data_IF_810418249893
#
_entry.id   IF_810418249893
#
_cell.length_a   1.000
_cell.length_b   1.000
_cell.length_c   1.000
_cell.angle_alpha   90.00
_cell.angle_beta   90.00
_cell.angle_gamma   90.00
#
_symmetry.space_group_name_H-M   'P 1'
#
loop_
_entity.id
_entity.type
_entity.pdbx_description
1 polymer ?
#
# COMPACT_ATOMS: atom_id res chain seq x y z
N UNK A 1 -74.56 6.33 -33.74
CA UNK A 1 -74.64 6.75 -35.15
C UNK A 1 -73.62 6.23 -36.11
N UNK A 2 -74.00 5.67 -36.99
CA UNK A 2 -73.49 5.23 -38.07
C UNK A 2 -71.87 5.59 -38.59
N UNK A 3 -71.39 3.83 -38.45
CA UNK A 3 -70.74 3.91 -39.57
C UNK A 3 -70.75 3.97 -40.97
N UNK A 4 -70.15 3.61 -41.94
CA UNK A 4 -68.71 3.08 -42.39
C UNK A 4 -68.38 4.41 -43.59
N UNK A 5 -66.49 3.28 -44.15
CA UNK A 5 -66.51 3.09 -45.10
C UNK A 5 -64.83 3.00 -45.55
N UNK A 6 -64.96 1.60 -45.77
CA UNK A 6 -63.86 1.09 -46.81
C UNK A 6 -63.76 1.05 -48.27
N UNK A 7 -62.61 1.47 -48.74
CA UNK A 7 -61.69 0.30 -50.01
C UNK A 7 -60.71 0.80 -50.44
N UNK A 8 -59.53 0.58 -50.40
CA UNK A 8 -59.23 -0.39 -52.04
C UNK A 8 -57.95 -0.74 -51.96
N UNK A 9 -56.95 -2.53 -52.13
CA UNK A 9 -55.75 -2.42 -52.47
C UNK A 9 -55.21 -1.72 -53.84
N UNK A 10 -53.76 -1.94 -53.61
CA UNK A 10 -52.94 -2.04 -55.31
C UNK A 10 -51.35 -2.33 -54.44
N UNK A 11 -51.11 -3.62 -54.84
CA UNK A 11 -50.11 -4.50 -54.60
C UNK A 11 -49.15 -3.57 -56.11
N UNK A 12 -47.95 -3.60 -55.57
CA UNK A 12 -46.75 -3.20 -56.10
C UNK A 12 -45.41 -4.14 -55.68
N UNK A 13 -45.34 -5.36 -56.25
CA UNK A 13 -44.02 -5.65 -56.24
C UNK A 13 -42.74 -5.24 -56.81
N UNK A 14 -42.07 -4.95 -55.87
CA UNK A 14 -40.37 -4.56 -55.67
C UNK A 14 -39.44 -5.46 -55.12
N UNK A 15 -38.55 -6.02 -56.38
CA UNK A 15 -37.35 -6.73 -55.30
C UNK A 15 -36.30 -6.30 -54.73
N UNK A 16 -36.45 -6.77 -53.16
CA UNK A 16 -35.41 -6.67 -52.30
C UNK A 16 -34.06 -7.49 -52.74
N UNK A 17 -33.58 -6.81 -52.77
CA UNK A 17 -31.64 -6.87 -52.85
C UNK A 17 -31.50 -7.03 -51.09
N UNK A 18 -30.97 -7.96 -51.14
CA UNK A 18 -30.42 -8.67 -49.57
C UNK A 18 -29.41 -7.84 -49.79
N UNK A 19 -28.65 -6.70 -49.32
CA UNK A 19 -27.54 -6.51 -48.92
C UNK A 19 -27.01 -6.88 -47.91
N UNK A 20 -26.13 -8.02 -47.21
CA UNK A 20 -25.87 -8.28 -46.09
C UNK A 20 -25.13 -7.07 -45.77
N UNK A 21 -24.83 -5.92 -45.20
CA UNK A 21 -23.79 -5.16 -44.33
C UNK A 21 -23.06 -5.99 -43.26
N UNK A 22 -22.48 -6.59 -43.64
CA UNK A 22 -21.50 -6.92 -42.20
C UNK A 22 -21.09 -5.94 -41.13
N UNK A 23 -21.54 -5.23 -40.58
CA UNK A 23 -21.11 -3.96 -39.87
C UNK A 23 -20.35 -5.32 -38.69
N UNK A 24 -19.16 -5.49 -38.72
CA UNK A 24 -17.95 -5.80 -37.91
C UNK A 24 -18.04 -4.98 -36.82
N UNK A 25 -18.28 -5.11 -35.70
CA UNK A 25 -18.20 -4.52 -34.76
C UNK A 25 -17.02 -4.85 -34.18
N UNK A 26 -15.74 -3.97 -34.55
CA UNK A 26 -14.49 -4.21 -34.20
C UNK A 26 -14.59 -4.03 -32.80
N UNK A 27 -14.83 -5.08 -31.69
CA UNK A 27 -14.55 -4.79 -30.73
C UNK A 27 -13.00 -4.49 -30.00
N UNK A 28 -12.44 -3.37 -29.99
CA UNK A 28 -11.19 -3.13 -29.67
C UNK A 28 -10.80 -4.54 -28.70
N UNK A 29 -9.96 -5.02 -29.18
CA UNK A 29 -9.31 -5.91 -27.89
C UNK A 29 -8.95 -5.07 -26.93
N UNK A 30 -9.25 -5.91 -25.45
CA UNK A 30 -8.90 -5.61 -23.74
C UNK A 30 -7.39 -5.38 -24.40
N UNK A 31 -6.99 -6.12 -25.05
CA UNK A 31 -5.06 -6.05 -25.12
C UNK A 31 -4.60 -4.52 -25.87
N UNK A 32 -5.21 -4.08 -26.81
CA UNK A 32 -5.16 -2.66 -27.57
C UNK A 32 -4.95 -1.18 -26.41
N UNK A 33 -5.87 -1.52 -24.87
CA UNK A 33 -6.79 -0.21 -24.06
C UNK A 33 -5.02 -0.04 -23.72
N UNK A 34 -4.97 1.69 -23.81
CA UNK A 34 -3.77 2.03 -23.62
C UNK A 34 -3.97 2.89 -21.73
N UNK A 35 -4.29 1.75 -21.03
CA UNK A 35 -4.23 1.74 -19.72
C UNK A 35 -3.92 0.75 -19.43
N UNK A 36 -3.88 1.28 -17.72
CA UNK A 36 -3.87 0.34 -16.55
C UNK A 36 -4.55 0.57 -15.14
N UNK A 37 -4.70 -0.29 -14.21
CA UNK A 37 -5.28 0.25 -13.12
C UNK A 37 -4.77 -0.27 -11.99
N UNK A 38 -3.96 0.00 -11.12
CA UNK A 38 -3.55 0.08 -9.96
C UNK A 38 -4.08 0.18 -8.94
N UNK A 39 -4.50 -0.63 -7.93
CA UNK A 39 -4.85 -0.60 -6.29
C UNK A 39 -3.65 -0.22 -5.99
N UNK A 40 -3.08 0.48 -4.57
CA UNK A 40 -1.93 0.77 -3.85
C UNK A 40 -2.53 0.85 -2.59
N UNK A 41 -1.56 0.63 -1.66
CA UNK A 41 -1.60 1.20 -0.41
C UNK A 41 -1.05 2.25 -0.57
N UNK A 42 -1.57 3.87 0.53
CA UNK A 42 -1.54 5.00 0.20
C UNK A 42 0.25 5.40 1.07
N UNK A 43 0.70 6.32 0.54
CA UNK A 43 1.87 6.82 0.98
C UNK A 43 2.93 6.95 -0.34
N UNK A 44 2.72 6.47 -1.40
CA UNK A 44 3.83 6.39 -2.50
C UNK A 44 3.67 7.95 -3.43
N UNK A 45 2.54 8.57 -3.15
CA UNK A 45 2.01 9.25 -3.88
C UNK A 45 2.41 11.07 -2.87
N UNK A 46 3.04 11.69 -3.44
CA UNK A 46 3.34 12.90 -2.64
C UNK A 46 1.54 13.89 -2.62
N UNK A 47 1.45 14.70 -1.27
CA UNK A 47 0.62 15.44 -0.89
C UNK A 47 0.33 16.62 -1.57
N UNK A 48 1.87 17.20 -2.42
CA UNK A 48 1.76 18.60 -3.43
C UNK A 48 1.79 17.51 -5.17
N UNK A 49 1.54 16.16 -4.77
CA UNK A 49 1.70 15.60 -6.35
C UNK A 49 3.55 15.65 -6.89
N UNK A 50 4.20 15.45 -5.92
CA UNK A 50 5.52 15.40 -6.26
C UNK A 50 6.14 14.27 -5.32
N UNK A 51 5.35 13.41 -5.16
CA UNK A 51 5.76 12.14 -4.76
C UNK A 51 6.40 11.08 -5.62
N UNK A 52 6.87 10.18 -5.42
CA UNK A 52 7.63 8.56 -6.21
C UNK A 52 6.21 8.16 -7.38
N UNK A 53 4.94 8.20 -7.13
CA UNK A 53 4.09 7.95 -7.36
C UNK A 53 4.08 8.54 -8.88
N UNK A 54 3.52 10.38 -8.47
CA UNK A 54 3.34 11.61 -9.31
C UNK A 54 4.63 11.40 -10.28
N UNK A 55 6.01 11.38 -10.33
CA UNK A 55 6.60 11.12 -10.91
C UNK A 55 7.26 9.85 -11.98
N UNK A 56 6.72 9.16 -11.15
CA UNK A 56 7.04 7.82 -12.07
C UNK A 56 5.98 7.73 -13.26
N UNK A 57 4.86 7.68 -12.74
CA UNK A 57 3.52 7.63 -13.68
C UNK A 57 3.84 8.55 -14.48
N UNK A 58 3.77 9.61 -14.53
CA UNK A 58 3.88 11.21 -15.33
C UNK A 58 5.28 10.89 -16.28
N UNK A 59 6.51 10.06 -15.71
CA UNK A 59 7.70 9.86 -16.78
C UNK A 59 6.98 8.63 -17.71
N UNK A 60 6.42 7.32 -17.22
CA UNK A 60 5.90 6.25 -17.97
C UNK A 60 4.86 6.81 -18.77
N UNK A 61 3.63 7.58 -18.40
CA UNK A 61 2.78 8.00 -19.60
C UNK A 61 3.66 8.38 -20.74
N UNK A 62 4.25 9.93 -20.41
CA UNK A 62 4.88 10.28 -21.38
C UNK A 62 5.81 9.54 -22.84
N UNK A 63 6.56 8.34 -21.90
CA UNK A 63 7.23 7.54 -22.67
C UNK A 63 6.69 6.42 -23.26
N UNK A 64 5.15 6.05 -23.02
CA UNK A 64 4.44 4.78 -23.31
C UNK A 64 3.55 5.18 -24.37
N UNK A 65 2.54 6.13 -23.33
CA UNK A 65 1.19 6.65 -23.94
C UNK A 65 0.22 5.47 -23.10
N UNK A 66 0.56 5.07 -21.70
CA UNK A 66 -0.09 4.04 -21.72
C UNK A 66 -0.90 4.66 -20.20
N UNK A 67 -1.88 5.03 -20.01
CA UNK A 67 -2.34 5.96 -18.62
C UNK A 67 -2.31 5.01 -17.77
N UNK A 68 -2.13 5.79 -16.26
CA UNK A 68 -2.35 4.97 -15.59
C UNK A 68 -3.34 5.20 -14.46
N UNK A 69 -4.33 4.88 -14.09
CA UNK A 69 -5.66 5.04 -13.00
C UNK A 69 -5.14 4.45 -11.86
N UNK A 70 -5.10 5.45 -11.01
CA UNK A 70 -4.41 5.11 -9.66
C UNK A 70 -5.58 4.67 -8.66
N UNK A 71 -5.75 3.74 -7.60
CA UNK A 71 -6.81 4.00 -7.04
C UNK A 71 -6.18 3.54 -5.17
N UNK A 72 -6.10 4.75 -4.43
CA UNK A 72 -5.58 4.56 -3.14
C UNK A 72 -6.68 3.75 -2.18
N UNK A 73 -5.89 3.46 -1.36
CA UNK A 73 -6.99 2.77 0.14
C UNK A 73 -5.36 2.19 1.06
N UNK A 74 -5.98 2.18 2.34
CA UNK A 74 -5.06 0.58 3.04
C UNK A 74 -5.03 -0.48 2.76
N UNK A 75 -3.76 -0.87 2.87
CA UNK A 75 -3.37 -1.77 2.58
C UNK A 75 -4.49 -3.08 1.80
N UNK A 76 -4.64 -3.78 3.65
CA UNK A 76 -6.06 -4.61 3.75
C UNK A 76 -6.65 -4.22 3.21
N UNK A 77 -7.54 -3.05 2.86
CA UNK A 77 -8.90 -2.38 2.03
C UNK A 77 -8.61 -3.33 0.67
N UNK A 78 -7.29 -2.68 -0.09
CA UNK A 78 -7.20 -2.80 -1.00
C UNK A 78 -7.67 -4.60 -1.28
N UNK A 79 -6.71 -5.27 -0.69
CA UNK A 79 -6.82 -6.80 -0.94
C UNK A 79 -8.13 -7.19 -0.74
N UNK A 80 -9.33 -6.52 0.14
CA UNK A 80 -10.35 -7.27 0.24
C UNK A 80 -11.31 -6.60 -1.01
N UNK A 81 -11.04 -5.33 -1.59
CA UNK A 81 -11.05 -4.88 -2.74
C UNK A 81 -11.35 -5.81 -4.12
N UNK A 82 -10.37 -6.30 -3.85
CA UNK A 82 -9.48 -7.42 -4.96
C UNK A 82 -10.46 -8.88 -5.06
N UNK A 83 -10.73 -9.07 -3.76
CA UNK A 83 -11.66 -10.25 -2.89
C UNK A 83 -12.98 -10.17 -4.04
N UNK A 84 -13.70 -8.93 -3.35
CA UNK A 84 -14.86 -8.36 -3.70
C UNK A 84 -15.36 -8.75 -5.39
N UNK A 85 -14.12 -7.91 -5.78
CA UNK A 85 -14.26 -8.05 -7.80
C UNK A 85 -13.54 -9.33 -8.20
N UNK A 86 -12.98 -10.21 -7.29
CA UNK A 86 -12.91 -11.45 -8.33
C UNK A 86 -13.28 -12.54 -10.09
N UNK A 87 -14.31 -11.96 -9.57
CA UNK A 87 -15.41 -12.55 -10.62
C UNK A 87 -15.49 -11.54 -11.76
N UNK A 88 -14.98 -10.25 -11.54
CA UNK A 88 -14.99 -9.04 -12.79
C UNK A 88 -13.92 -7.96 -12.07
N UNK A 89 -12.87 -9.10 -12.40
CA UNK A 89 -11.24 -7.74 -12.00
C UNK A 89 -11.38 -6.46 -12.68
N UNK A 90 -11.31 -5.80 -11.67
CA UNK A 90 -10.86 -4.20 -12.11
C UNK A 90 -9.04 -3.77 -12.35
N UNK A 91 -8.94 -4.31 -10.86
CA UNK A 91 -7.41 -3.83 -11.12
C UNK A 91 -6.68 -4.85 -12.06
N UNK A 92 -5.50 -4.12 -12.43
CA UNK A 92 -4.58 -5.13 -13.23
C UNK A 92 -3.24 -5.25 -12.51
N UNK A 93 -3.17 -4.16 -11.89
CA UNK A 93 -1.78 -4.37 -10.36
C UNK A 93 -2.17 -4.20 -9.24
N UNK A 94 -1.80 -4.91 -8.34
CA UNK A 94 -1.81 -4.65 -6.64
C UNK A 94 -0.71 -3.83 -6.30
N UNK A 95 -0.28 -2.66 -5.30
CA UNK A 95 0.57 -3.01 -4.71
C UNK A 95 0.58 -2.45 -3.20
N UNK A 96 0.95 -3.14 -1.92
CA UNK A 96 0.54 -3.16 -1.08
C UNK A 96 1.44 -4.32 0.26
N UNK A 97 1.24 -3.41 1.59
CA UNK A 97 2.54 -4.32 2.51
C UNK A 97 2.40 -5.40 3.08
N UNK A 98 3.33 -6.03 3.40
CA UNK A 98 3.01 -7.30 3.66
C UNK A 98 2.12 -7.08 5.89
N UNK A 99 1.21 -8.09 5.61
CA UNK A 99 0.81 -9.55 5.21
C UNK A 99 0.18 -9.37 4.19
N UNK A 100 -0.74 -8.37 3.72
CA UNK A 100 -1.38 -8.26 2.55
C UNK A 100 -1.09 -9.08 1.73
N UNK A 101 0.09 -8.53 0.91
CA UNK A 101 0.74 -8.89 -0.58
C UNK A 101 0.72 -10.69 -0.84
N UNK A 102 1.02 -11.55 0.88
CA UNK A 102 1.18 -12.58 1.05
C UNK A 102 -0.41 -13.43 1.35
N UNK A 103 -1.08 -12.77 1.96
CA UNK A 103 -2.91 -13.17 1.72
C UNK A 103 -3.52 -12.81 0.53
N UNK A 104 -3.20 -11.69 -0.55
CA UNK A 104 -3.42 -11.60 -1.77
C UNK A 104 -3.23 -12.79 -2.97
N UNK A 105 -1.79 -12.74 -2.41
CA UNK A 105 -1.10 -14.59 -3.18
C UNK A 105 -1.91 -15.83 -2.68
N UNK A 106 -1.64 -15.87 -1.16
CA UNK A 106 -2.67 -17.23 -1.32
C UNK A 106 -3.83 -17.04 -0.87
N UNK A 107 -4.70 -16.06 -1.61
CA UNK A 107 -6.26 -16.51 -1.96
C UNK A 107 -6.55 -16.93 -3.73
N UNK A 108 -5.28 -16.70 -3.98
CA UNK A 108 -5.10 -16.75 -5.27
C UNK A 108 -5.67 -15.38 -6.40
N UNK A 109 -5.46 -14.12 -5.67
CA UNK A 109 -5.81 -13.32 -6.37
C UNK A 109 -4.38 -12.80 -7.08
N UNK A 110 -3.72 -13.41 -7.44
CA UNK A 110 -2.33 -12.97 -8.57
C UNK A 110 -1.90 -13.66 -9.15
N UNK A 111 -1.07 -13.07 -10.03
CA UNK A 111 -1.18 -14.16 -11.30
C UNK A 111 0.42 -14.21 -11.25
N UNK A 112 1.47 -15.13 -11.33
CA UNK A 112 2.78 -15.20 -11.80
C UNK A 112 3.47 -14.51 -12.63
N UNK A 113 4.29 -13.43 -11.83
CA UNK A 113 4.75 -12.96 -13.16
C UNK A 113 6.16 -12.38 -12.67
N UNK A 114 7.41 -12.31 -13.44
CA UNK A 114 8.65 -12.11 -12.76
C UNK A 114 9.33 -10.90 -13.49
N UNK A 115 8.87 -9.65 -12.87
CA UNK A 115 9.35 -8.10 -13.23
C UNK A 115 11.08 -8.20 -13.78
N UNK A 116 11.46 -8.02 -14.41
CA UNK A 116 13.02 -7.58 -15.16
C UNK A 116 13.40 -6.69 -13.96
N UNK A 117 14.39 -7.04 -13.68
CA UNK A 117 14.91 -6.37 -12.36
C UNK A 117 14.57 -7.38 -11.16
N UNK A 118 13.78 -8.35 -11.18
CA UNK A 118 12.92 -8.94 -10.12
C UNK A 118 14.38 -9.92 -9.35
N UNK A 119 15.45 -10.31 -9.99
CA UNK A 119 16.22 -11.40 -9.69
C UNK A 119 17.35 -10.41 -8.94
N UNK A 120 17.23 -9.20 -8.85
CA UNK A 120 18.28 -8.50 -7.83
C UNK A 120 17.40 -8.02 -6.81
N UNK A 121 15.98 -8.41 -6.52
CA UNK A 121 15.34 -8.10 -4.90
C UNK A 121 15.84 -9.12 -4.31
N UNK A 122 16.45 -8.85 -2.92
CA UNK A 122 16.44 -9.87 -1.95
C UNK A 122 15.42 -10.99 -2.16
N UNK A 123 15.64 -12.25 -1.87
CA UNK A 123 14.87 -13.63 -1.67
C UNK A 123 13.48 -13.55 -0.63
N UNK A 124 13.85 -12.28 0.71
CA UNK A 124 12.43 -12.72 1.61
C UNK A 124 12.03 -11.33 1.29
N UNK A 125 12.34 -10.54 -0.03
CA UNK A 125 11.56 -9.51 -0.39
C UNK A 125 10.86 -9.34 -1.78
N UNK A 126 10.15 -11.26 -1.89
CA UNK A 126 9.58 -11.04 -3.27
C UNK A 126 9.53 -12.73 -3.13
N UNK A 127 7.99 -13.23 -3.74
CA UNK A 127 7.66 -14.47 -3.54
C UNK A 127 8.57 -15.28 -4.58
N UNK A 128 8.67 -16.31 -3.63
CA UNK A 128 9.10 -17.48 -4.72
C UNK A 128 8.46 -18.03 -5.93
N UNK A 129 7.18 -18.40 -6.09
CA UNK A 129 6.03 -18.25 -7.47
C UNK A 129 6.15 -17.35 -8.15
N UNK A 130 6.77 -15.94 -7.57
CA UNK A 130 6.57 -15.28 -8.76
C UNK A 130 5.62 -14.20 -8.63
N UNK A 131 4.63 -14.15 -7.46
CA UNK A 131 3.56 -14.02 -7.34
C UNK A 131 3.76 -12.14 -7.05
N UNK A 132 4.51 -11.57 -6.75
CA UNK A 132 4.37 -10.52 -6.04
C UNK A 132 6.21 -10.38 -5.54
N UNK A 133 6.71 -8.95 -5.51
CA UNK A 133 8.43 -8.32 -5.79
C UNK A 133 7.98 -6.90 -5.17
N UNK A 134 8.90 -6.94 -4.37
CA UNK A 134 9.12 -5.53 -3.70
C UNK A 134 9.24 -4.36 -4.64
N UNK A 135 8.79 -3.12 -4.39
CA UNK A 135 9.21 -2.01 -5.68
C UNK A 135 9.80 -1.33 -5.26
N UNK A 136 9.14 -0.96 -3.56
CA UNK A 136 9.92 0.29 -2.61
C UNK A 136 10.21 -0.35 -1.34
N UNK A 137 11.64 -0.18 -0.75
CA UNK A 137 11.69 -0.96 0.59
C UNK A 137 11.34 -0.19 1.25
N UNK A 138 10.75 -0.03 2.87
CA UNK A 138 10.05 0.98 3.72
C UNK A 138 10.29 -0.09 5.18
N UNK A 139 10.15 0.57 6.30
CA UNK A 139 10.51 0.41 7.72
C UNK A 139 9.53 1.01 8.31
N UNK A 140 8.81 0.21 9.49
CA UNK A 140 7.64 0.73 10.35
C UNK A 140 8.33 1.56 11.23
N UNK A 141 7.84 2.71 11.86
CA UNK A 141 7.94 3.65 12.62
C UNK A 141 6.69 4.05 13.36
N UNK A 142 7.27 5.04 14.54
CA UNK A 142 6.68 5.93 14.98
C UNK A 142 6.87 7.45 14.50
N UNK A 143 5.54 8.24 14.75
CA UNK A 143 5.31 9.89 14.25
C UNK A 143 5.59 10.97 15.32
N UNK A 144 5.90 11.46 15.64
CA UNK A 144 5.71 12.57 16.65
C UNK A 144 5.80 13.85 16.46
N UNK A 145 5.07 14.98 17.16
CA UNK A 145 4.96 16.47 17.11
C UNK A 145 6.28 16.99 17.78
N UNK A 146 7.15 18.00 17.06
CA UNK A 146 8.19 18.32 17.59
C UNK A 146 8.08 19.42 17.92
N UNK A 147 7.10 20.01 18.43
CA UNK A 147 6.63 21.19 18.52
C UNK A 147 6.45 21.10 20.03
N UNK A 148 5.37 20.09 20.15
CA UNK A 148 5.04 19.73 21.61
C UNK A 148 5.83 18.75 22.06
N UNK A 149 6.86 18.28 21.82
CA UNK A 149 7.44 16.69 22.33
C UNK A 149 8.77 17.29 22.10
N UNK A 150 9.69 17.63 23.14
CA UNK A 150 11.31 17.98 22.55
C UNK A 150 11.79 17.03 22.81
N UNK A 151 11.45 15.69 23.04
CA UNK A 151 11.77 14.12 22.77
C UNK A 151 11.07 13.20 22.63
N UNK A 152 11.27 12.31 21.52
CA UNK A 152 10.40 11.46 21.39
C UNK A 152 10.00 10.22 22.14
N UNK A 153 9.06 9.46 22.61
CA UNK A 153 9.24 8.21 23.35
C UNK A 153 10.30 7.26 23.29
N UNK A 154 10.93 6.78 24.04
CA UNK A 154 12.11 6.15 23.86
C UNK A 154 11.45 4.35 24.28
N UNK A 155 10.33 4.06 24.30
CA UNK A 155 10.11 2.88 24.34
C UNK A 155 8.81 2.78 24.27
N UNK A 156 8.49 1.36 24.35
CA UNK A 156 6.70 0.85 24.24
C UNK A 156 5.80 1.54 25.33
N UNK A 157 6.31 1.52 26.18
CA UNK A 157 5.60 1.93 27.72
C UNK A 157 5.63 3.29 28.31
N UNK A 158 6.31 3.98 27.47
CA UNK A 158 6.38 5.78 27.26
C UNK A 158 4.97 5.71 26.70
N UNK A 159 4.64 4.69 25.46
CA UNK A 159 3.30 5.37 24.76
C UNK A 159 2.09 4.79 25.31
N UNK A 160 2.26 4.56 26.73
CA UNK A 160 1.06 4.77 27.16
C UNK A 160 0.57 5.31 28.60
N UNK A 161 2.31 6.52 28.90
CA UNK A 161 1.95 7.33 29.06
C UNK A 161 0.26 8.57 29.28
N UNK A 162 -0.35 9.11 30.34
CA UNK A 162 -1.46 9.64 30.78
C UNK A 162 -1.81 10.92 29.41
N UNK A 163 -0.63 11.60 29.33
CA UNK A 163 0.01 12.42 28.25
C UNK A 163 -0.57 12.26 26.87
N UNK A 164 -0.17 11.15 26.72
CA UNK A 164 -0.81 10.95 25.35
C UNK A 164 -2.29 10.57 25.36
N UNK A 165 -3.25 10.67 26.36
CA UNK A 165 -4.44 9.68 26.09
C UNK A 165 -5.34 11.14 25.10
N UNK A 166 -5.88 10.94 24.52
CA UNK A 166 -6.77 11.74 23.29
C UNK A 166 -5.69 12.42 22.14
N UNK A 167 -4.15 11.85 22.39
CA UNK A 167 -3.64 12.52 21.69
C UNK A 167 -2.61 11.31 20.69
N UNK A 168 -2.51 10.26 21.14
CA UNK A 168 -1.92 9.14 20.50
C UNK A 168 -2.92 8.65 19.31
N UNK A 169 -2.41 7.64 18.30
CA UNK A 169 -3.73 7.20 17.24
C UNK A 169 -2.96 6.26 16.30
N UNK A 170 -2.86 5.29 16.57
CA UNK A 170 -2.70 3.88 15.63
C UNK A 170 -3.96 3.90 14.36
N UNK A 171 -3.18 3.39 13.34
CA UNK A 171 -4.13 3.20 12.20
C UNK A 171 -4.89 1.70 12.37
N UNK A 172 -6.08 1.39 12.12
CA UNK A 172 -6.61 0.19 12.25
C UNK A 172 -6.28 -0.85 11.83
N UNK A 173 -5.81 -2.27 12.88
CA UNK A 173 -4.83 -3.45 12.19
C UNK A 173 -6.01 -4.07 11.21
N UNK A 174 -5.64 -4.73 10.27
CA UNK A 174 -6.59 -5.38 9.19
C UNK A 174 -6.91 -4.49 8.10
N UNK A 175 -6.88 -3.47 8.37
CA UNK A 175 -6.98 -2.44 7.24
C UNK A 175 -6.72 -1.74 6.75
N UNK A 176 -5.93 -0.71 7.41
CA UNK A 176 -4.48 0.14 7.41
C UNK A 176 -2.97 -1.36 7.47
N UNK A 177 -1.99 -0.99 6.71
CA UNK A 177 -0.97 -2.02 6.94
C UNK A 177 0.25 -1.90 7.75
N UNK A 178 0.25 -0.38 8.03
CA UNK A 178 1.12 0.42 9.41
C UNK A 178 0.44 0.12 10.76
N UNK A 179 -0.85 -0.19 10.90
CA UNK A 179 -1.67 -0.57 11.40
C UNK A 179 -1.56 -2.05 12.45
N UNK A 180 -1.59 -2.65 11.38
CA UNK A 180 -1.33 -4.43 11.54
C UNK A 180 0.12 -4.39 11.73
N UNK A 181 0.82 -3.90 10.75
CA UNK A 181 2.78 -3.42 11.95
C UNK A 181 2.60 -3.19 13.48
N UNK A 182 1.65 -2.31 13.81
CA UNK A 182 1.58 -2.10 15.19
C UNK A 182 1.24 -3.66 16.11
N UNK A 183 0.37 -4.51 15.45
CA UNK A 183 0.24 -5.80 16.16
C UNK A 183 1.48 -6.54 15.92
N UNK A 184 2.69 -6.50 14.72
CA UNK A 184 3.62 -7.45 14.41
C UNK A 184 4.77 -7.02 15.25
N UNK A 185 4.53 -5.66 15.14
CA UNK A 185 6.03 -4.98 16.43
C UNK A 185 5.46 -5.68 17.91
N UNK A 186 4.15 -5.49 17.80
CA UNK A 186 4.12 -5.84 19.73
C UNK A 186 4.20 -7.54 19.59
N UNK A 187 4.09 -8.23 18.85
CA UNK A 187 4.46 -9.85 19.16
C UNK A 187 5.62 -9.87 19.58
N UNK A 188 6.50 -9.13 18.27
CA UNK A 188 8.21 -9.34 18.65
C UNK A 188 8.78 -9.03 19.95
N UNK A 189 8.23 -7.49 20.58
CA UNK A 189 9.13 -7.12 21.39
C UNK A 189 8.50 -7.55 22.55
N UNK A 190 7.22 -8.24 23.04
CA UNK A 190 6.59 -8.87 24.51
C UNK A 190 6.68 -10.02 23.94
N UNK A 191 7.30 -10.91 23.28
CA UNK A 191 7.45 -12.31 22.75
C UNK A 191 6.46 -12.89 23.51
N UNK A 192 5.42 -12.37 22.45
CA UNK A 192 4.23 -13.08 21.35
C UNK A 192 2.87 -13.29 22.03
N UNK A 193 1.90 -13.41 21.81
CA UNK A 193 0.07 -13.01 21.53
C UNK A 193 -0.15 -12.25 23.04
N UNK A 194 0.14 -12.92 24.04
CA UNK A 194 -0.28 -12.75 24.99
C UNK A 194 -0.07 -11.76 25.70
N UNK A 195 1.31 -11.79 25.96
CA UNK A 195 2.07 -10.64 26.79
C UNK A 195 1.69 -9.19 25.15
N UNK A 196 2.12 -8.96 24.08
CA UNK A 196 1.40 -8.09 23.07
C UNK A 196 0.11 -7.58 23.52
N UNK A 197 -0.89 -8.31 23.20
CA UNK A 197 -2.48 -8.22 23.64
C UNK A 197 -2.44 -7.08 24.58
N UNK A 198 -1.84 -7.71 25.73
CA UNK A 198 -2.28 -6.89 26.97
C UNK A 198 -1.39 -5.40 27.36
N UNK A 199 -0.13 -5.24 26.08
CA UNK A 199 0.27 -4.15 26.01
C UNK A 199 -1.05 -3.21 25.38
N UNK A 200 -1.16 -3.51 24.14
CA UNK A 200 -2.13 -3.27 23.26
C UNK A 200 -3.46 -2.71 23.75
N UNK A 201 -3.94 -3.17 24.60
CA UNK A 201 -5.21 -2.77 25.51
C UNK A 201 -4.72 -1.59 26.28
N UNK A 202 -3.57 -1.74 26.99
CA UNK A 202 -3.44 -0.42 27.59
C UNK A 202 -2.59 0.99 26.80
N UNK A 203 -2.49 0.41 25.27
CA UNK A 203 -2.40 1.70 24.48
C UNK A 203 -3.41 2.12 23.82
N UNK A 204 -4.17 1.34 23.73
CA UNK A 204 -5.75 1.76 23.27
C UNK A 204 -6.20 2.47 23.84
N UNK A 205 -6.04 2.46 25.81
CA UNK A 205 -6.26 3.74 26.21
C UNK A 205 -6.15 4.87 25.92
N UNK A 206 -5.18 5.25 25.43
CA UNK A 206 -4.68 6.68 24.84
C UNK A 206 -5.09 7.09 23.10
N UNK A 207 -5.59 6.13 22.28
CA UNK A 207 -5.74 5.89 21.47
C UNK A 207 -7.14 6.87 20.93
N UNK A 208 -7.13 7.82 20.20
CA UNK A 208 -8.12 8.38 19.84
C UNK A 208 -9.58 7.54 19.12
N UNK A 209 -9.02 6.81 18.50
CA UNK A 209 -9.81 5.89 17.61
C UNK A 209 -9.60 5.14 16.09
N UNK A 210 -10.52 4.95 15.53
CA UNK A 210 -9.82 4.28 14.68
C UNK A 210 -9.71 4.87 13.10
N UNK A 211 -8.73 4.40 12.86
CA UNK A 211 -8.31 5.24 11.13
C UNK A 211 -7.82 4.23 10.56
N UNK A 212 -9.09 4.07 8.80
CA UNK A 212 -8.78 3.54 7.65
C UNK A 212 -7.50 3.51 7.26
N UNK A 213 -6.65 4.69 6.84
CA UNK A 213 -5.48 5.07 6.34
C UNK A 213 -4.23 5.51 7.13
N UNK A 214 -3.47 4.89 7.07
CA UNK A 214 -2.24 5.78 7.98
C UNK A 214 -1.84 7.28 7.57
N UNK A 215 -1.47 7.18 6.16
CA UNK A 215 -1.73 8.63 5.54
C UNK A 215 -2.62 9.71 5.91
N UNK A 216 -2.93 9.72 6.72
CA UNK A 216 -3.92 10.61 7.61
C UNK A 216 -3.90 10.99 8.93
N UNK A 217 -2.99 9.96 9.26
CA UNK A 217 -2.29 11.09 10.81
C UNK A 217 -1.36 11.56 10.84
N UNK A 218 -0.35 11.67 9.89
CA UNK A 218 0.37 12.30 9.22
C UNK A 218 0.44 14.30 9.94
N UNK A 219 -1.00 14.35 9.03
CA UNK A 219 -1.01 16.09 9.09
C UNK A 219 -1.67 16.25 10.15
N UNK A 220 -2.72 15.45 10.93
CA UNK A 220 -2.94 15.72 12.56
C UNK A 220 -1.74 15.59 13.59
N UNK A 221 -0.74 14.65 13.16
CA UNK A 221 0.87 14.91 13.94
C UNK A 221 1.06 16.07 13.74
N UNK A 222 1.60 16.76 12.75
CA UNK A 222 2.14 17.71 12.13
C UNK A 222 1.28 19.03 12.56
N UNK A 223 -0.17 18.94 13.12
CA UNK A 223 -0.49 20.02 13.31
C UNK A 223 -0.58 20.56 14.76
N UNK A 224 -0.11 19.36 15.54
CA UNK A 224 -0.51 18.71 16.67
C UNK A 224 -1.78 18.59 17.42
N UNK A 225 -2.45 18.18 16.40
CA UNK A 225 -4.14 17.64 17.00
C UNK A 225 -3.15 16.23 17.38
N UNK A 226 -2.33 15.37 17.03
CA UNK A 226 -1.89 14.05 17.64
C UNK A 226 -0.52 14.09 18.19
N UNK A 227 -0.36 14.22 19.49
CA UNK A 227 1.12 13.92 19.71
C UNK A 227 2.08 13.02 19.59
N UNK A 228 1.35 11.44 19.14
CA UNK A 228 2.47 10.41 18.71
C UNK A 228 1.43 9.69 17.35
N UNK A 229 1.76 9.37 16.47
CA UNK A 229 1.12 7.95 15.72
C UNK A 229 2.29 7.05 15.13
N UNK A 230 1.18 6.28 14.67
CA UNK A 230 2.31 5.33 13.96
C UNK A 230 2.12 5.75 12.57
N UNK A 231 3.21 4.93 11.98
CA UNK A 231 3.79 5.19 10.15
C UNK A 231 4.69 4.62 9.69
N UNK A 232 5.25 4.59 8.64
CA UNK A 232 6.57 3.94 8.12
C UNK A 232 7.33 5.21 7.49
N UNK A 233 8.27 4.95 7.33
CA UNK A 233 9.59 6.08 7.24
C UNK A 233 9.48 6.73 6.14
N UNK A 234 9.35 6.14 4.58
CA UNK A 234 9.02 6.09 3.42
C UNK A 234 7.91 7.44 3.10
N UNK A 235 6.88 7.24 3.71
CA UNK A 235 5.86 8.26 3.58
C UNK A 235 6.14 8.99 4.52
N UNK A 236 6.14 9.49 5.86
CA UNK A 236 6.67 10.34 6.71
C UNK A 236 7.68 11.21 6.31
N UNK A 237 9.21 10.41 6.07
CA UNK A 237 10.22 11.14 5.17
C UNK A 237 9.96 11.98 4.22
N UNK A 238 8.98 11.24 3.27
CA UNK A 238 8.86 11.84 2.03
C UNK A 238 7.79 13.33 2.33
N UNK A 239 6.87 13.07 3.28
CA UNK A 239 6.59 14.50 3.68
C UNK A 239 6.97 15.37 4.87
N UNK A 240 8.50 15.22 5.20
CA UNK A 240 8.48 15.89 5.84
C UNK A 240 9.06 17.47 5.35
N UNK A 241 8.94 17.76 4.56
CA UNK A 241 9.11 19.15 4.41
C UNK A 241 7.90 20.04 4.22
N UNK A 242 6.48 19.18 3.64
CA UNK A 242 5.37 20.20 3.99
C UNK A 242 4.56 19.64 5.51
N UNK A 243 5.70 18.81 6.29
CA UNK A 243 4.97 18.59 7.57
C UNK A 243 6.56 18.97 8.81
N UNK A 244 6.74 20.24 8.74
CA UNK A 244 8.01 20.38 9.51
C UNK A 244 7.89 20.09 10.54
N UNK A 245 6.81 19.84 11.61
CA UNK A 245 6.89 19.91 12.72
C UNK A 245 6.52 17.98 13.35
N UNK A 246 6.99 17.39 11.93
CA UNK A 246 6.57 16.24 12.22
C UNK A 246 8.37 15.49 12.43
N UNK A 247 8.13 14.00 13.63
CA UNK A 247 9.46 13.66 13.24
C UNK A 247 9.08 12.32 13.18
N UNK A 248 10.28 11.71 13.18
CA UNK A 248 10.31 9.85 13.08
C UNK A 248 11.38 9.80 14.32
N UNK A 249 10.07 8.16 14.93
CA UNK A 249 11.22 7.73 16.10
C UNK A 249 10.66 6.17 15.99
N UNK A 250 11.23 4.95 16.85
CA UNK A 250 11.58 3.82 16.85
C UNK A 250 11.06 3.57 18.47
N UNK A 251 10.70 3.01 19.12
CA UNK A 251 10.49 2.54 20.39
C UNK A 251 11.20 1.50 20.69
N UNK A 252 11.68 1.28 21.72
CA UNK A 252 12.64 0.20 22.65
C UNK A 252 11.46 -0.92 22.74
N UNK A 253 11.57 -1.96 23.15
CA UNK A 253 10.63 -3.13 23.81
C UNK A 253 10.86 -2.81 25.22
N UNK A 254 12.21 -2.08 25.78
CA UNK A 254 12.17 -2.20 27.48
C UNK A 254 13.24 -0.82 27.57
N UNK A 255 13.34 -0.40 28.70
CA UNK A 255 14.38 0.59 29.04
C UNK A 255 15.88 -0.05 28.88
N UNK A 256 16.99 0.36 28.34
CA UNK A 256 18.09 -0.04 28.36
C UNK A 256 18.04 -0.95 27.10
N UNK A 257 17.03 -1.33 25.96
CA UNK A 257 17.49 -2.09 24.85
C UNK A 257 17.52 -0.73 23.49
N UNK A 258 17.67 -1.62 22.65
CA UNK A 258 17.96 -0.91 21.59
C UNK A 258 16.47 -0.72 20.96
N UNK A 259 16.17 0.51 19.90
CA UNK A 259 15.03 0.74 19.40
C UNK A 259 14.54 -0.41 18.54
N UNK A 260 13.08 -1.10 18.06
CA UNK A 260 13.79 -1.99 17.01
C UNK A 260 12.68 -1.91 15.81
N UNK A 261 12.88 -2.05 14.33
CA UNK A 261 11.76 -2.12 13.79
C UNK A 261 12.35 -3.51 12.38
N UNK A 262 10.78 -3.32 11.46
CA UNK A 262 11.29 -4.54 10.62
C UNK A 262 10.86 -3.72 9.12
N UNK A 263 10.88 -5.15 8.24
CA UNK A 263 11.13 -4.33 7.28
C UNK A 263 9.70 -3.90 6.66
N UNK A 264 8.74 -3.59 5.83
CA UNK A 264 7.67 -3.38 5.85
C UNK A 264 7.03 -2.62 3.83
N UNK A 265 7.72 -3.71 3.51
CA UNK A 265 7.81 -3.27 1.91
C UNK A 265 7.05 -3.13 0.88
N UNK A 266 6.57 -1.78 -0.23
CA UNK A 266 5.30 -1.90 -0.69
C UNK A 266 5.89 -2.83 -1.86
N UNK A 267 5.64 -4.18 -1.83
CA UNK A 267 5.38 -5.23 -2.92
C UNK A 267 3.86 -4.87 -4.21
N UNK A 268 4.37 -5.09 -5.36
CA UNK A 268 3.57 -5.08 -6.86
C UNK A 268 3.14 -6.32 -6.74
N UNK A 269 2.37 -6.75 -7.18
CA UNK A 269 1.43 -7.94 -7.76
C UNK A 269 1.05 -8.39 -9.26
N UNK A 270 1.24 -8.75 -10.55
CA UNK A 270 -0.09 -8.82 -11.81
C UNK A 270 -1.41 -9.30 -10.90
N UNK A 271 -2.58 -9.02 -11.01
CA UNK A 271 -3.83 -9.01 -10.36
C UNK A 271 -4.32 -10.64 -11.41
N UNK A 272 -4.97 -11.41 -11.04
CA UNK A 272 -5.58 -12.33 -11.87
C UNK A 272 -6.43 -12.06 -12.46
N UNK A 273 -6.56 -12.39 -13.86
CA UNK A 273 -7.26 -11.99 -14.72
C UNK A 273 -7.34 -10.80 -14.97
N UNK A 274 -6.12 -9.56 -15.08
CA UNK A 274 -5.97 -7.95 -15.30
C UNK A 274 -6.24 -8.04 -16.84
N UNK A 275 -7.38 -6.95 -16.49
CA UNK A 275 -8.22 -6.37 -18.14
C UNK A 275 -6.80 -5.69 -18.83
N UNK A 276 -5.64 -5.51 -18.55
CA UNK A 276 -4.76 -5.10 -19.13
C UNK A 276 -3.61 -5.78 -18.74
N UNK A 277 -3.07 -7.10 -18.81
CA UNK A 277 -2.04 -8.01 -18.04
C UNK A 277 -1.07 -7.18 -18.87
N UNK A 278 -1.25 -7.54 -20.40
CA UNK A 278 0.69 -7.21 -21.19
C UNK A 278 0.54 -5.47 -20.49
N UNK A 279 0.19 -4.74 -20.89
CA UNK A 279 0.34 -3.07 -20.21
C UNK A 279 1.12 -3.55 -19.08
N UNK A 280 0.45 -4.16 -17.95
CA UNK A 280 0.87 -4.03 -16.37
C UNK A 280 2.14 -4.57 -16.35
N UNK A 281 2.33 -5.80 -17.01
CA UNK A 281 3.64 -6.39 -17.39
C UNK A 281 4.71 -5.52 -17.32
N UNK A 282 4.88 -4.56 -18.30
CA UNK A 282 5.70 -4.18 -19.06
C UNK A 282 5.51 -2.88 -17.49
N UNK A 283 4.48 -2.15 -16.98
CA UNK A 283 4.93 -1.26 -15.91
C UNK A 283 5.53 -1.58 -14.96
N UNK A 284 5.23 -3.06 -14.13
CA UNK A 284 5.81 -3.73 -13.20
C UNK A 284 7.27 -3.93 -13.63
N UNK A 285 7.72 -4.46 -14.83
CA UNK A 285 9.31 -4.18 -15.30
C UNK A 285 9.80 -2.70 -15.05
N UNK A 286 8.89 -1.51 -15.57
CA UNK A 286 9.45 -0.39 -15.09
C UNK A 286 9.77 0.22 -13.95
N UNK A 287 8.68 -0.25 -13.00
CA UNK A 287 9.09 -0.20 -11.53
C UNK A 287 10.02 -0.43 -10.96
N UNK A 288 11.35 -1.66 -11.42
CA UNK A 288 12.25 -2.30 -10.97
C UNK A 288 13.47 -2.00 -11.88
N UNK A 289 13.11 -1.02 -13.16
CA UNK A 289 14.38 -0.18 -13.83
C UNK A 289 15.34 0.28 -13.16
N UNK A 290 16.74 0.28 -13.24
CA UNK A 290 17.55 0.69 -12.77
C UNK A 290 17.57 2.42 -12.70
N UNK A 291 16.55 2.94 -13.63
CA UNK A 291 16.09 4.31 -13.52
C UNK A 291 15.11 4.88 -12.36
N UNK A 292 14.41 4.04 -12.28
CA UNK A 292 13.10 4.33 -11.27
C UNK A 292 13.87 3.87 -10.20
N UNK A 293 14.51 2.67 -9.47
CA UNK A 293 15.08 2.61 -8.16
C UNK A 293 15.72 3.48 -7.99
N UNK A 294 16.56 4.32 -8.79
CA UNK A 294 17.97 5.26 -8.16
C UNK A 294 16.74 6.45 -8.06
N UNK A 295 15.55 6.16 -8.13
CA UNK A 295 14.53 7.86 -7.76
C UNK A 295 14.35 7.14 -6.64
N UNK A 296 14.08 5.90 -6.25
CA UNK A 296 13.23 5.65 -4.90
C UNK A 296 14.26 6.54 -3.47
N UNK A 297 14.98 6.63 -3.55
CA UNK A 297 15.35 7.86 -2.55
C UNK A 297 15.18 9.06 -2.94
N UNK A 298 15.89 9.91 -3.51
CA UNK A 298 15.46 11.17 -3.93
C UNK A 298 14.24 11.90 -3.84
N UNK A 299 13.07 11.17 -4.84
CA UNK A 299 11.90 11.31 -5.12
C UNK A 299 10.77 10.27 -4.10
N UNK A 300 10.89 9.47 -3.80
CA UNK A 300 9.99 8.61 -2.98
C UNK A 300 10.24 8.38 -1.36
N UNK A 301 11.62 9.40 -0.73
CA UNK A 301 12.04 9.02 0.88
C UNK A 301 11.94 7.72 0.86
N UNK A 302 12.18 6.31 0.04
CA UNK A 302 12.37 5.55 0.55
C UNK A 302 13.69 4.40 0.46
N UNK A 303 14.01 3.17 0.32
CA UNK A 303 14.80 2.76 0.27
C UNK A 303 14.83 1.93 -1.58
N UNK A 304 15.71 1.51 -2.20
CA UNK A 304 15.85 0.84 -3.34
C UNK A 304 15.63 -0.80 -2.99
N UNK A 305 14.28 -1.35 -3.92
CA UNK A 305 14.11 -2.58 -3.51
C UNK A 305 14.95 -3.44 -4.08
N UNK A 306 15.88 -3.14 -5.32
CA UNK A 306 17.03 -3.56 -5.78
C UNK A 306 17.93 -3.59 -4.93
N UNK A 307 18.85 -4.72 -4.83
CA UNK A 307 20.10 -4.88 -3.83
C UNK A 307 21.27 -4.30 -4.61
N UNK A 308 21.28 -4.02 -5.56
CA UNK A 308 22.35 -3.46 -6.42
C UNK A 308 22.52 -2.11 -7.05
N UNK A 309 21.47 -1.13 -6.62
CA UNK A 309 21.42 -0.30 -6.44
C UNK A 309 21.58 0.61 -4.71
N UNK A 310 22.30 1.71 -4.69
CA UNK A 310 22.98 2.10 -3.71
C UNK A 310 22.78 3.79 -4.04
N UNK A 311 21.52 4.19 -3.59
CA UNK A 311 21.76 6.09 -4.00
C UNK A 311 22.57 6.76 -3.05
N UNK A 312 23.15 7.39 -3.08
CA UNK A 312 23.93 8.47 -2.63
C UNK A 312 23.56 9.56 -2.32
N UNK A 313 22.41 9.99 -2.40
CA UNK A 313 21.63 11.06 -2.90
C UNK A 313 21.95 11.51 -1.05
N UNK A 314 21.15 13.20 -1.02
CA UNK A 314 21.26 13.43 0.34
C UNK A 314 20.22 13.04 1.02
N UNK A 315 18.64 12.62 0.39
CA UNK A 315 17.46 11.77 1.16
C UNK A 315 18.32 10.14 1.26
N UNK A 316 18.93 9.43 0.74
CA UNK A 316 19.75 8.48 1.10
C UNK A 316 20.48 8.47 2.23
N UNK A 317 21.33 9.27 2.38
CA UNK A 317 22.02 9.75 3.61
C UNK A 317 21.41 10.60 4.70
N UNK A 318 20.27 11.14 4.49
CA UNK A 318 19.32 11.47 5.87
C UNK A 318 18.69 9.78 6.57
N UNK A 319 18.19 9.00 5.27
CA UNK A 319 17.51 7.84 5.66
C UNK A 319 18.40 6.62 6.33
N UNK A 320 19.11 6.98 5.68
CA UNK A 320 20.44 6.17 6.54
C UNK A 320 20.99 6.74 8.41
N UNK A 321 20.81 7.73 8.22
CA UNK A 321 20.87 8.63 9.61
C UNK A 321 19.82 7.98 10.75
N UNK A 322 18.56 8.25 10.14
CA UNK A 322 17.07 7.40 10.60
C UNK A 322 17.09 6.40 11.17
N UNK A 323 18.01 5.48 10.02
CA UNK A 323 18.08 3.87 10.81
C UNK A 323 19.23 3.97 11.48
N UNK A 324 19.99 4.69 11.76
CA UNK A 324 20.87 4.38 12.18
C UNK A 324 21.64 3.82 14.35
N UNK A 325 21.94 2.67 14.22
CA UNK A 325 21.26 2.46 15.73
C UNK A 325 19.84 1.40 16.29
N UNK A 326 19.39 1.36 15.41
CA UNK A 326 17.88 0.51 15.19
C UNK A 326 17.98 -0.87 14.79
N UNK A 327 17.46 -1.79 15.13
CA UNK A 327 17.55 -3.35 15.40
C UNK A 327 16.68 -3.56 13.94
N UNK A 328 17.12 -4.04 13.30
CA UNK A 328 16.39 -4.48 12.10
C UNK A 328 15.42 -5.94 12.01
N UNK A 329 14.93 -6.36 12.84
CA UNK A 329 14.65 -7.78 12.53
C UNK A 329 13.42 -8.37 11.36
N UNK A 330 13.48 -9.41 11.22
CA UNK A 330 12.74 -10.16 10.18
C UNK A 330 11.17 -11.12 10.55
N UNK A 331 10.02 -10.11 10.37
CA UNK A 331 8.83 -11.40 10.81
C UNK A 331 8.89 -12.22 9.90
N UNK A 332 8.44 -13.49 10.31
CA UNK A 332 7.99 -14.77 9.25
C UNK A 332 6.86 -14.20 8.82
N UNK A 333 6.44 -13.76 7.76
CA UNK A 333 5.50 -13.00 7.06
C UNK A 333 4.27 -14.45 6.91
N UNK A 334 4.76 -16.15 6.43
CA UNK A 334 4.34 -16.73 6.27
C UNK A 334 3.18 -17.04 7.76
N UNK A 335 4.25 -17.23 8.82
CA UNK A 335 3.33 -17.29 10.03
C UNK A 335 2.34 -16.31 10.16
N UNK A 336 2.70 -15.05 9.99
CA UNK A 336 1.65 -14.18 10.47
C UNK A 336 0.56 -13.87 9.32
N UNK A 337 0.98 -14.32 7.97
CA UNK A 337 -0.45 -14.27 7.49
C UNK A 337 -1.08 -15.67 7.94
N UNK A 338 -0.67 -16.22 7.98
CA UNK A 338 -1.25 -17.81 8.28
C UNK A 338 -2.14 -17.62 9.75
N UNK A 339 -1.42 -16.72 10.63
CA UNK A 339 -2.31 -16.94 12.04
C UNK A 339 -3.09 -15.11 12.07
N UNK A 340 -2.79 -14.08 10.67
CA UNK A 340 -3.61 -12.89 11.19
C UNK A 340 -4.88 -13.05 11.84
N UNK A 341 -5.80 -13.30 10.85
CA UNK A 341 -7.35 -13.53 11.86
C UNK A 341 -7.13 -13.83 13.42
N UNK A 342 -6.83 -14.51 13.96
CA UNK A 342 -6.19 -14.97 15.51
C UNK A 342 -5.72 -14.10 15.68
N UNK A 343 -4.17 -12.97 15.53
CA UNK A 343 -3.89 -12.11 15.82
C UNK A 343 -4.88 -10.73 15.98
N UNK A 344 -5.57 -10.63 14.59
CA UNK A 344 -6.69 -9.39 14.40
C UNK A 344 -8.00 -9.50 15.55
N UNK A 345 -8.26 -10.37 15.83
CA UNK A 345 -9.61 -10.91 16.78
C UNK A 345 -8.87 -11.32 18.28
N UNK A 346 -7.93 -11.74 18.44
CA UNK A 346 -7.59 -11.06 19.89
C UNK A 346 -7.12 -9.59 20.08
N UNK A 347 -6.74 -8.95 19.23
CA UNK A 347 -6.35 -7.85 19.23
C UNK A 347 -7.67 -6.91 19.07
N UNK A 348 -8.94 -7.20 18.55
CA UNK A 348 -10.35 -6.50 18.82
C UNK A 348 -10.87 -7.03 20.55
N UNK A 349 -10.39 -7.96 20.73
CA UNK A 349 -11.17 -8.66 22.04
C UNK A 349 -10.49 -7.61 23.14
N UNK A 350 -8.97 -7.78 22.90
CA UNK A 350 -8.49 -6.77 24.28
C UNK A 350 -8.68 -5.77 24.15
N UNK A 351 -8.88 -4.84 22.87
CA UNK A 351 -9.31 -3.81 22.86
C UNK A 351 -10.40 -3.17 22.71
N UNK A 352 -11.30 -3.69 22.39
CA UNK A 352 -12.47 -3.30 22.75
C UNK A 352 -13.39 -3.06 21.44
N UNK A 353 -12.53 -3.23 20.48
CA UNK A 353 -12.77 -2.61 19.26
C UNK A 353 -13.57 -3.34 17.71
#
# INVERSE_FOLDING_TARGET
MRSPLKPTAAAVCGTLVLGAALTGCGGVSRADAREITVYSADGLRGERGDGFYDRVFEDYEKKTGIKINLVESGSGAAVQRLVREKANTKADIVVTLPPFVQQAAGKGLLEPYRPKGSEQVAAADKDPGGRWTAVVNNYFCFIYNKQQLQQPPRTWQDLTDARFKNKLQYSTPGVAGDGTAVVVQALHDFGGQGPAMEFLKKLQANNVGPSSSTGQLAPKTDKGELLVANGDVQMNYANMKSMPHQGIFFPAARPGAKPSTFALPYAAGLVRNAPHAAQAKKFLDHLLSPEVQKQVSAVGGGFAARTDIRPTDRNATELAKIMDGVDIFRPDWNDIDKNLSTYLDAWKTATGS
#
